data_IF_257754729633
#
_entry.id   IF_257754729633
#
_cell.length_a   1.000
_cell.length_b   1.000
_cell.length_c   1.000
_cell.angle_alpha   90.00
_cell.angle_beta   90.00
_cell.angle_gamma   90.00
#
_symmetry.space_group_name_H-M   'P 1'
#
loop_
_entity.id
_entity.type
_entity.pdbx_description
1 polymer ?
#
# COMPACT_ATOMS: atom_id res chain seq x y z
N UNK A 1 -29.41 -72.20 -8.38
CA UNK A 1 -28.51 -71.14 -7.54
C UNK A 1 -27.77 -70.47 -8.29
N UNK A 2 -28.59 -69.32 -8.02
CA UNK A 2 -28.12 -67.56 -9.07
C UNK A 2 -27.36 -66.78 -7.55
N UNK A 3 -26.12 -66.82 -7.92
CA UNK A 3 -25.24 -65.45 -7.06
C UNK A 3 -25.72 -64.67 -7.99
N UNK A 4 -26.55 -63.47 -6.74
CA UNK A 4 -26.18 -61.97 -7.63
C UNK A 4 -25.21 -61.21 -6.47
N UNK A 5 -23.61 -61.11 -7.15
CA UNK A 5 -22.87 -59.98 -6.46
C UNK A 5 -23.12 -58.72 -6.57
N UNK A 6 -23.75 -57.83 -5.84
CA UNK A 6 -24.19 -56.50 -5.51
C UNK A 6 -22.67 -55.86 -5.54
N UNK A 7 -22.31 -55.00 -7.04
CA UNK A 7 -21.45 -53.61 -6.97
C UNK A 7 -21.86 -52.73 -5.92
N UNK A 8 -20.88 -52.45 -4.78
CA UNK A 8 -20.91 -51.09 -4.01
C UNK A 8 -20.18 -50.02 -4.86
N UNK A 9 -21.44 -49.06 -5.09
CA UNK A 9 -20.24 -47.77 -6.47
C UNK A 9 -20.27 -46.92 -5.05
N UNK A 10 -18.69 -47.04 -4.34
CA UNK A 10 -18.00 -45.82 -3.91
C UNK A 10 -18.10 -44.58 -4.53
N UNK A 11 -19.09 -43.42 -4.19
CA UNK A 11 -18.99 -41.98 -4.67
C UNK A 11 -17.62 -41.22 -3.88
N UNK A 12 -17.12 -40.73 -4.08
CA UNK A 12 -15.29 -40.30 -3.60
C UNK A 12 -16.24 -39.25 -3.72
N UNK A 13 -16.90 -38.38 -2.64
CA UNK A 13 -17.22 -36.70 -2.89
C UNK A 13 -15.65 -35.54 -2.74
N UNK A 14 -15.62 -35.16 -3.92
CA UNK A 14 -14.51 -34.36 -4.03
C UNK A 14 -14.97 -33.05 -3.19
N UNK A 15 -14.43 -32.51 -2.03
CA UNK A 15 -14.68 -31.97 -1.19
C UNK A 15 -13.99 -30.60 -1.86
N UNK A 16 -14.45 -29.66 -2.84
CA UNK A 16 -13.56 -28.62 -3.10
C UNK A 16 -13.62 -27.91 -2.00
N UNK A 17 -12.15 -26.95 -1.90
CA UNK A 17 -12.24 -25.91 -0.85
C UNK A 17 -12.14 -24.54 -1.72
N UNK A 18 -13.49 -24.16 -1.07
CA UNK A 18 -13.61 -22.83 -1.67
C UNK A 18 -13.10 -22.09 -0.30
N UNK A 19 -11.73 -21.37 -1.11
CA UNK A 19 -10.64 -20.87 -0.36
C UNK A 19 -11.79 -19.53 -0.87
N UNK A 20 -12.18 -18.98 0.60
CA UNK A 20 -12.54 -17.63 0.82
C UNK A 20 -11.46 -16.44 0.43
N UNK A 21 -11.87 -15.46 -0.47
CA UNK A 21 -10.57 -14.57 -0.68
C UNK A 21 -10.48 -13.63 0.49
N UNK A 22 -9.66 -13.52 1.19
CA UNK A 22 -8.89 -13.11 1.64
C UNK A 22 -9.56 -11.42 1.56
N UNK A 23 -10.15 -10.88 2.28
CA UNK A 23 -10.99 -9.37 2.29
C UNK A 23 -9.81 -8.78 1.60
N UNK A 24 -9.03 -8.11 1.02
CA UNK A 24 -8.29 -6.85 0.75
C UNK A 24 -9.24 -5.82 1.43
N UNK A 25 -8.43 -5.41 2.66
CA UNK A 25 -9.02 -4.49 3.67
C UNK A 25 -9.03 -2.88 2.47
N UNK A 26 -11.34 -3.11 2.65
CA UNK A 26 -11.54 -2.01 2.12
C UNK A 26 -11.39 -0.60 2.29
N UNK A 27 -10.43 0.00 1.83
CA UNK A 27 -10.10 1.47 1.49
C UNK A 27 -11.40 2.00 1.10
N UNK A 28 -11.77 2.89 3.04
CA UNK A 28 -12.92 3.91 2.82
C UNK A 28 -12.63 5.59 2.68
N UNK A 29 -12.99 6.02 1.43
CA UNK A 29 -12.39 6.81 0.86
C UNK A 29 -12.88 8.29 1.77
N UNK A 30 -13.93 8.08 2.61
CA UNK A 30 -14.43 9.66 3.37
C UNK A 30 -13.68 10.01 4.53
N UNK A 31 -12.05 9.04 4.64
CA UNK A 31 -11.60 9.30 5.75
C UNK A 31 -9.70 9.29 5.50
N UNK A 32 -8.96 9.70 6.46
CA UNK A 32 -7.68 9.59 6.09
C UNK A 32 -7.24 8.59 6.84
N UNK A 33 -5.76 8.18 6.77
CA UNK A 33 -5.15 7.04 7.26
C UNK A 33 -3.95 7.51 7.79
N UNK A 34 -3.23 6.54 8.82
CA UNK A 34 -1.74 6.52 8.73
C UNK A 34 -1.40 5.59 8.45
N UNK A 35 0.02 5.79 7.60
CA UNK A 35 0.66 4.10 7.15
C UNK A 35 1.87 4.31 8.24
N UNK A 36 2.11 3.18 8.20
CA UNK A 36 2.90 2.59 9.33
C UNK A 36 3.94 0.87 8.66
N UNK A 37 5.43 0.79 8.75
CA UNK A 37 5.72 -0.36 8.11
C UNK A 37 6.21 -1.47 9.36
N UNK A 38 5.85 -2.86 9.18
CA UNK A 38 6.33 -3.65 9.87
C UNK A 38 7.81 -3.45 10.87
N UNK A 39 8.47 -3.29 9.50
CA UNK A 39 9.96 -2.94 10.01
C UNK A 39 10.34 -1.75 11.24
N UNK A 40 9.46 -0.56 11.03
CA UNK A 40 9.74 0.64 12.13
C UNK A 40 8.59 0.79 13.57
N UNK A 41 7.51 -0.37 13.18
CA UNK A 41 6.56 -0.63 13.89
C UNK A 41 5.56 0.80 13.85
N UNK A 42 4.42 0.41 14.50
CA UNK A 42 3.56 1.58 14.45
C UNK A 42 3.58 3.16 14.97
N UNK A 43 4.63 2.98 15.96
CA UNK A 43 4.63 4.59 16.24
C UNK A 43 5.77 5.31 15.35
N UNK A 44 6.16 4.80 14.29
CA UNK A 44 6.48 5.64 13.09
C UNK A 44 5.55 5.69 11.71
N UNK A 45 5.14 7.03 11.18
CA UNK A 45 3.77 7.13 10.21
C UNK A 45 4.48 7.03 9.05
N UNK A 46 4.28 7.48 8.15
CA UNK A 46 5.14 8.10 6.80
C UNK A 46 4.03 9.73 6.74
N UNK A 47 5.11 10.42 6.57
CA UNK A 47 5.18 12.18 6.55
C UNK A 47 5.93 12.58 5.43
N UNK A 48 5.58 13.87 5.67
CA UNK A 48 5.68 14.47 4.16
C UNK A 48 6.87 15.85 4.51
N UNK A 49 7.96 15.68 4.15
CA UNK A 49 9.15 17.28 4.19
C UNK A 49 8.38 18.16 3.88
N UNK A 50 8.16 19.31 4.93
CA UNK A 50 7.96 20.27 4.35
C UNK A 50 9.32 21.50 4.36
N UNK A 51 9.35 22.16 2.97
CA UNK A 51 10.80 23.11 2.65
C UNK A 51 11.83 21.93 2.67
N UNK A 52 12.90 23.20 2.27
CA UNK A 52 14.07 22.43 1.70
C UNK A 52 14.36 22.01 0.70
N UNK A 53 15.77 21.32 0.56
CA UNK A 53 15.81 20.03 -0.30
C UNK A 53 15.51 18.95 -0.99
N UNK A 54 14.75 18.47 0.29
CA UNK A 54 13.53 17.21 0.80
C UNK A 54 12.69 17.70 0.66
N UNK A 55 12.02 19.11 -0.31
CA UNK A 55 10.43 19.26 0.21
C UNK A 55 9.61 18.38 -1.04
N UNK A 56 8.48 17.83 -0.64
CA UNK A 56 7.13 16.87 -0.85
C UNK A 56 8.13 15.37 -0.61
N UNK A 57 9.26 15.13 -0.94
CA UNK A 57 9.79 14.09 -0.45
C UNK A 57 8.94 13.32 0.95
N UNK A 58 9.02 11.92 1.04
CA UNK A 58 8.65 11.25 1.61
C UNK A 58 9.78 10.82 2.72
N UNK A 59 8.98 10.42 3.96
CA UNK A 59 9.86 9.56 5.22
C UNK A 59 8.92 8.95 6.31
N UNK A 60 9.61 8.28 6.98
CA UNK A 60 8.58 7.96 8.66
C UNK A 60 9.16 8.90 9.61
N UNK A 61 8.45 8.89 10.47
CA UNK A 61 8.64 10.04 11.58
C UNK A 61 7.61 9.41 12.55
N UNK A 62 8.01 9.59 14.05
CA UNK A 62 7.09 9.39 14.97
C UNK A 62 5.43 9.92 14.81
N UNK A 63 5.14 9.11 14.98
CA UNK A 63 3.60 9.55 15.16
C UNK A 63 2.86 10.66 16.19
N UNK A 64 2.52 11.50 14.93
CA UNK A 64 2.18 12.97 15.63
C UNK A 64 0.89 13.58 15.12
N UNK A 65 -0.32 14.24 15.10
CA UNK A 65 -1.26 14.70 14.71
C UNK A 65 -1.04 15.71 13.64
N UNK A 66 0.14 15.65 12.61
CA UNK A 66 0.20 16.62 11.66
C UNK A 66 -0.03 16.30 10.42
N UNK A 67 -0.50 17.10 9.48
CA UNK A 67 -1.36 17.17 8.01
C UNK A 67 -0.60 16.32 7.24
N UNK A 68 1.23 16.01 7.59
CA UNK A 68 1.60 15.36 6.55
C UNK A 68 1.64 13.70 7.07
N UNK A 69 1.19 13.12 8.27
CA UNK A 69 1.02 11.89 8.22
C UNK A 69 -0.44 11.57 7.62
N UNK A 70 -1.59 12.66 7.49
CA UNK A 70 -2.69 11.89 7.08
C UNK A 70 -3.45 11.54 5.22
N UNK A 71 -3.04 10.29 5.22
CA UNK A 71 -3.02 10.03 3.60
C UNK A 71 -4.45 9.77 3.38
N UNK A 72 -5.06 10.16 2.29
CA UNK A 72 -6.13 9.87 1.65
C UNK A 72 -6.21 9.46 0.15
N UNK A 73 -6.98 8.36 0.29
CA UNK A 73 -6.88 7.00 -1.03
C UNK A 73 -7.58 7.81 -1.58
N UNK A 74 -7.64 7.33 -3.23
CA UNK A 74 -9.05 7.79 -4.09
C UNK A 74 -8.62 6.72 -5.22
N UNK A 75 -9.93 5.98 -5.03
CA UNK A 75 -9.72 5.18 -6.56
C UNK A 75 -10.10 5.52 -7.73
N UNK A 76 -9.42 4.64 -8.31
CA UNK A 76 -9.36 5.14 -10.09
C UNK A 76 -10.29 4.76 -10.59
N UNK A 77 -11.20 3.78 -10.28
CA UNK A 77 -12.02 2.99 -11.05
C UNK A 77 -11.47 1.85 -12.06
N UNK A 78 -9.99 1.69 -11.57
CA UNK A 78 -8.97 0.58 -12.36
C UNK A 78 -8.72 -1.04 -11.19
N UNK A 79 -9.22 -0.40 -9.72
CA UNK A 79 -8.19 -1.52 -8.94
C UNK A 79 -7.03 -0.39 -8.25
N UNK A 80 -6.51 0.41 -9.00
CA UNK A 80 -5.32 1.22 -8.56
C UNK A 80 -6.05 2.13 -7.90
N UNK A 81 -4.92 3.27 -6.74
CA UNK A 81 -5.36 4.12 -5.96
C UNK A 81 -4.49 5.14 -6.08
N UNK A 82 -4.73 6.73 -6.36
CA UNK A 82 -3.86 7.72 -6.20
C UNK A 82 -3.46 8.45 -4.82
N UNK A 83 -2.67 8.20 -4.09
CA UNK A 83 -2.57 8.97 -2.35
C UNK A 83 -2.08 10.59 -2.58
N UNK A 84 -2.86 11.58 -1.66
CA UNK A 84 -2.71 12.18 -1.42
C UNK A 84 -2.50 12.84 0.00
N UNK A 85 -1.84 13.69 0.96
CA UNK A 85 -2.09 14.38 2.16
C UNK A 85 -3.02 15.15 2.45
N UNK A 86 -3.03 15.13 3.47
CA UNK A 86 -4.00 16.14 4.09
C UNK A 86 -3.13 17.76 3.97
N UNK A 87 -2.22 18.01 4.16
CA UNK A 87 -0.98 18.80 4.24
C UNK A 87 -1.06 19.51 2.63
N UNK A 88 -0.79 18.73 1.76
CA UNK A 88 -0.79 19.03 0.02
C UNK A 88 -2.17 19.19 -0.26
N UNK A 89 -2.80 18.88 0.01
CA UNK A 89 -4.31 18.74 -0.13
C UNK A 89 -4.09 17.59 -1.68
N UNK A 90 -5.87 17.33 -2.03
CA UNK A 90 -6.04 16.53 -3.28
C UNK A 90 -5.66 16.55 -4.38
N UNK A 91 -5.06 18.23 -4.99
CA UNK A 91 -4.03 18.38 -6.12
C UNK A 91 -2.71 17.69 -6.40
N UNK A 92 -2.10 17.42 -4.93
CA UNK A 92 -0.96 17.05 -4.94
C UNK A 92 -0.86 15.32 -4.61
N UNK A 93 -0.55 14.10 -5.65
CA UNK A 93 -0.40 13.18 -5.78
C UNK A 93 1.27 12.65 -5.08
N UNK A 94 1.42 10.94 -4.70
CA UNK A 94 2.20 10.50 -4.51
C UNK A 94 2.52 9.79 -6.17
N UNK A 95 3.99 9.98 -6.16
CA UNK A 95 4.74 9.56 -7.44
C UNK A 95 6.03 9.21 -7.44
N UNK A 96 6.26 8.31 -8.32
CA UNK A 96 7.52 7.88 -8.04
C UNK A 96 8.89 8.92 -9.05
N UNK A 97 9.87 9.11 -8.58
CA UNK A 97 10.73 9.47 -9.17
C UNK A 97 11.53 8.66 -10.27
N UNK A 98 11.30 8.84 -11.65
CA UNK A 98 12.02 8.03 -12.90
C UNK A 98 13.27 8.72 -13.30
N UNK A 99 14.54 7.89 -12.50
CA UNK A 99 15.98 8.35 -12.77
C UNK A 99 16.29 9.34 -11.91
N UNK A 100 18.01 9.96 -11.91
CA UNK A 100 18.59 10.60 -11.16
C UNK A 100 19.17 10.22 -9.40
N UNK A 101 19.45 11.31 -8.73
CA UNK A 101 19.93 10.61 -7.28
C UNK A 101 18.44 10.01 -6.59
N UNK A 102 17.59 10.34 -6.92
CA UNK A 102 16.12 10.13 -5.97
C UNK A 102 15.87 8.96 -6.73
N UNK A 103 15.83 8.22 -8.17
CA UNK A 103 15.43 7.34 -8.50
C UNK A 103 14.51 6.37 -7.74
N UNK A 104 12.92 6.18 -7.90
CA UNK A 104 12.86 4.70 -7.00
C UNK A 104 11.73 5.81 -5.83
N UNK A 105 12.59 6.58 -5.06
CA UNK A 105 11.89 6.77 -4.38
C UNK A 105 10.34 7.79 -4.32
N UNK A 106 9.57 8.05 -3.70
CA UNK A 106 8.49 8.67 -3.82
C UNK A 106 8.18 9.79 -3.28
N UNK A 107 7.45 10.64 -3.99
CA UNK A 107 7.14 12.59 -3.81
C UNK A 107 5.74 13.22 -4.23
N UNK A 108 5.10 14.05 -3.56
CA UNK A 108 4.25 14.94 -3.48
C UNK A 108 4.80 15.95 -5.12
N UNK A 109 4.00 15.24 -6.34
CA UNK A 109 3.64 16.25 -7.43
C UNK A 109 2.38 16.69 -7.92
N UNK A 110 2.12 17.16 -8.45
CA UNK A 110 0.65 17.99 -9.24
C UNK A 110 0.13 16.33 -9.97
N UNK A 111 -1.08 16.24 -9.29
CA UNK A 111 -1.70 15.21 -10.14
C UNK A 111 -1.81 15.08 -11.54
N UNK A 112 -1.56 13.82 -12.01
CA UNK A 112 -1.72 13.90 -13.33
C UNK A 112 -2.16 12.50 -14.02
N UNK A 113 -1.72 12.08 -15.23
CA UNK A 113 -2.21 10.62 -15.48
C UNK A 113 -0.86 9.65 -15.76
N UNK A 114 -0.27 10.07 -14.67
CA UNK A 114 1.26 9.28 -15.11
C UNK A 114 1.23 7.96 -13.76
N UNK A 115 1.72 7.18 -14.65
CA UNK A 115 1.70 5.60 -14.55
C UNK A 115 2.27 5.49 -12.60
N UNK A 116 2.93 6.63 -12.25
CA UNK A 116 3.91 6.49 -11.05
C UNK A 116 2.74 6.39 -9.66
N UNK A 117 1.74 7.27 -9.95
CA UNK A 117 0.58 7.89 -9.31
C UNK A 117 -0.44 7.12 -9.08
N UNK A 118 -0.76 5.93 -9.68
CA UNK A 118 -1.20 5.05 -9.66
C UNK A 118 -0.62 3.30 -9.30
N UNK A 119 -1.33 3.15 -7.38
CA UNK A 119 -0.77 2.94 -6.73
C UNK A 119 -1.92 1.29 -6.68
N UNK A 120 -1.22 0.44 -6.87
CA UNK A 120 -1.73 -0.91 -6.38
C UNK A 120 -1.57 -1.39 -4.53
N UNK A 121 -2.69 -1.51 -3.76
CA UNK A 121 -2.62 -2.09 -2.44
C UNK A 121 -3.02 -3.69 -2.71
N UNK A 122 -1.80 -4.43 -2.35
CA UNK A 122 -2.23 -6.09 -2.18
C UNK A 122 -1.90 -6.51 -1.12
N UNK A 123 -2.52 -7.36 -0.68
CA UNK A 123 -2.72 -7.97 0.76
C UNK A 123 -1.08 -8.84 0.70
N UNK A 124 -0.59 -9.02 1.88
CA UNK A 124 0.99 -9.77 1.76
C UNK A 124 0.04 -11.49 1.78
N UNK A 125 1.48 -11.87 1.41
CA UNK A 125 1.19 -13.80 1.48
C UNK A 125 0.42 -13.92 2.59
N UNK A 126 1.69 -13.45 3.64
CA UNK A 126 1.35 -13.80 5.07
C UNK A 126 0.23 -13.11 5.67
N UNK A 127 -0.59 -12.40 5.31
CA UNK A 127 -1.96 -11.27 5.84
C UNK A 127 -1.61 -10.62 6.59
N UNK A 128 0.13 -10.24 6.91
CA UNK A 128 0.22 -9.69 8.12
C UNK A 128 0.32 -7.74 7.63
N UNK A 129 0.25 -7.15 6.36
CA UNK A 129 0.02 -6.37 6.04
C UNK A 129 -0.57 -6.22 4.58
N UNK A 130 -0.07 -5.10 4.06
CA UNK A 130 -0.11 -4.65 2.33
C UNK A 130 1.14 -4.20 1.74
N UNK A 131 1.26 -4.90 0.58
CA UNK A 131 2.08 -4.07 -0.16
C UNK A 131 1.70 -3.14 -0.89
N UNK A 132 2.67 -2.26 -1.49
CA UNK A 132 2.05 -1.30 -2.22
C UNK A 132 3.04 -1.18 -2.90
N UNK A 133 2.84 -1.11 -4.22
CA UNK A 133 3.44 -1.19 -6.02
C UNK A 133 2.71 -0.26 -7.01
N UNK A 134 3.47 0.71 -7.79
CA UNK A 134 2.53 1.32 -8.74
C UNK A 134 2.66 0.29 -10.04
N UNK A 135 2.13 1.10 -11.29
CA UNK A 135 1.70 0.70 -12.79
C UNK A 135 2.89 0.99 -13.69
N UNK A 136 3.51 2.55 -12.61
CA UNK A 136 5.57 2.51 -13.38
C UNK A 136 6.21 1.38 -13.10
N UNK A 137 6.31 1.37 -12.11
CA UNK A 137 7.34 0.14 -11.93
C UNK A 137 6.71 -1.89 -11.49
N UNK A 138 5.82 -1.63 -12.03
CA UNK A 138 5.15 -2.97 -12.17
C UNK A 138 5.39 -3.64 -10.74
N UNK A 139 4.15 -4.88 -10.77
CA UNK A 139 3.79 -5.53 -9.85
C UNK A 139 5.19 -6.20 -8.93
N UNK A 140 6.31 -6.21 -9.34
CA UNK A 140 7.50 -6.50 -8.63
C UNK A 140 8.52 -6.20 -7.59
N UNK A 141 8.53 -4.30 -7.56
CA UNK A 141 8.60 -3.94 -7.42
C UNK A 141 7.80 -3.07 -6.08
N UNK A 142 7.96 -3.06 -4.87
CA UNK A 142 7.67 -2.89 -3.66
C UNK A 142 7.84 -1.47 -2.86
N UNK A 143 7.02 -0.88 -2.23
CA UNK A 143 7.44 0.18 -1.55
C UNK A 143 8.09 -0.62 -0.76
N UNK A 144 9.51 0.13 0.23
CA UNK A 144 10.20 -0.32 1.47
C UNK A 144 10.66 0.91 1.70
N UNK A 145 11.71 0.47 2.61
CA UNK A 145 12.27 1.74 3.80
C UNK A 145 13.89 1.41 3.58
N UNK A 146 14.64 2.24 3.64
CA UNK A 146 15.82 2.81 3.90
C UNK A 146 16.18 2.46 5.01
N UNK A 147 17.14 1.38 5.50
CA UNK A 147 18.06 0.87 6.67
C UNK A 147 18.99 1.54 7.08
N UNK A 148 18.85 3.07 7.63
CA UNK A 148 20.20 3.75 7.80
C UNK A 148 20.76 4.62 6.90
N UNK A 149 21.73 5.47 6.80
CA UNK A 149 22.63 5.89 5.67
C UNK A 149 21.67 7.23 5.75
N UNK A 150 22.18 8.19 4.84
CA UNK A 150 21.60 9.85 4.52
C UNK A 150 20.09 9.53 4.01
N UNK A 151 19.51 8.45 3.68
CA UNK A 151 18.08 8.15 3.46
C UNK A 151 17.31 7.31 4.22
N UNK A 152 17.99 7.31 5.82
CA UNK A 152 17.24 6.76 6.61
C UNK A 152 15.97 7.15 7.08
N UNK A 153 14.77 6.12 7.18
CA UNK A 153 13.34 6.66 6.91
C UNK A 153 12.91 6.46 5.76
N UNK A 154 13.54 6.83 4.60
CA UNK A 154 12.83 7.08 3.22
C UNK A 154 12.20 6.09 2.88
N UNK A 155 11.56 6.22 2.15
CA UNK A 155 10.91 4.95 1.32
C UNK A 155 11.31 5.01 -0.04
N UNK A 156 11.26 4.07 -1.05
CA UNK A 156 12.41 3.54 -1.81
C UNK A 156 10.99 2.19 -2.76
N UNK A 157 11.07 2.21 -3.92
CA UNK A 157 10.44 1.01 -4.56
C UNK A 157 12.08 0.47 -4.68
N UNK A 158 11.80 -1.26 -4.62
CA UNK A 158 13.31 -2.04 -4.48
C UNK A 158 12.11 -3.27 -4.77
N UNK A 159 13.26 -4.52 -5.58
CA UNK A 159 12.05 -6.03 -6.00
C UNK A 159 11.48 -6.13 -4.39
N UNK A 160 10.45 -6.95 -4.67
CA UNK A 160 9.66 -7.34 -3.83
C UNK A 160 10.18 -8.37 -3.20
N UNK A 161 10.22 -9.12 -1.64
CA UNK A 161 11.16 -9.91 -1.11
C UNK A 161 10.05 -9.98 0.24
N UNK A 162 10.81 -10.73 0.89
CA UNK A 162 9.81 -11.19 2.16
C UNK A 162 10.90 -9.87 3.68
N UNK A 163 10.89 -8.89 3.22
CA UNK A 163 11.57 -7.46 3.82
C UNK A 163 10.07 -6.98 4.52
N UNK A 164 10.86 -7.22 6.10
CA UNK A 164 9.46 -5.76 6.60
C UNK A 164 9.49 -4.88 6.48
N UNK A 165 10.20 -4.02 5.84
CA UNK A 165 10.41 -2.80 5.25
C UNK A 165 8.82 -2.85 3.88
N UNK A 166 8.79 -3.69 3.52
CA UNK A 166 7.24 -3.83 2.28
C UNK A 166 6.43 -4.18 3.07
N UNK A 167 6.00 -4.21 4.33
CA UNK A 167 4.88 -4.90 4.74
C UNK A 167 4.15 -3.65 5.11
N UNK A 168 3.32 -2.94 4.68
CA UNK A 168 2.55 -2.14 5.43
C UNK A 168 1.03 -2.05 6.17
N UNK A 169 1.21 -1.21 6.72
CA UNK A 169 -0.23 -0.64 7.82
C UNK A 169 -1.07 0.44 7.64
N UNK A 170 -2.38 0.32 6.55
CA UNK A 170 -3.18 1.07 6.43
C UNK A 170 -4.53 1.29 7.91
N UNK A 171 -3.72 2.40 8.43
CA UNK A 171 -4.63 2.67 9.70
C UNK A 171 -5.58 3.80 9.77
N UNK A 172 -7.25 3.46 9.48
CA UNK A 172 -7.59 4.14 9.64
C UNK A 172 -8.31 5.56 10.22
N UNK A 173 -8.02 6.38 10.36
CA UNK A 173 -8.28 7.60 11.22
C UNK A 173 -9.86 8.40 11.69
N UNK A 174 -10.01 8.63 12.68
CA UNK A 174 -11.69 9.76 12.98
C UNK A 174 -11.85 10.75 11.81
N UNK A 175 -10.61 11.30 10.96
CA UNK A 175 -10.13 12.37 10.54
C UNK A 175 -10.84 11.85 9.25
N UNK A 176 -12.25 12.67 8.58
CA UNK A 176 -12.99 12.53 7.53
C UNK A 176 -12.18 13.35 6.35
N UNK A 177 -12.18 13.26 5.48
CA UNK A 177 -12.02 13.82 4.31
C UNK A 177 -12.91 14.99 4.36
N UNK A 178 -12.82 16.10 3.71
CA UNK A 178 -14.18 17.00 3.36
C UNK A 178 -14.83 17.14 2.17
N UNK A 179 -15.84 17.17 1.86
CA UNK A 179 -16.49 16.97 0.43
C UNK A 179 -16.50 15.35 -0.23
N UNK A 180 -16.19 14.11 0.60
CA UNK A 180 -16.37 13.32 0.07
C UNK A 180 -17.66 12.55 -0.09
N UNK A 181 -18.48 11.35 -0.45
CA UNK A 181 -19.69 11.43 -0.89
C UNK A 181 -20.41 10.64 0.76
#
# INVERSE_FOLDING_TARGET
MTNSLRLLRAVAGLLAWLSTPVFAQSIDPSFYYKLSTQFRGDGMKLDVFNGGPKNNLTRLEPDQDVSGQFWRFVGNGDGTFRLSTLFRGPGMCLDIFNGGANNNQPHLVRCGNFTGQFWNIMVSESGDGVRLTTRFRGPGMCLDIFNGGVNDNQPHLVNCGNLTGQLWTLTKTDKRVEGAP
#
